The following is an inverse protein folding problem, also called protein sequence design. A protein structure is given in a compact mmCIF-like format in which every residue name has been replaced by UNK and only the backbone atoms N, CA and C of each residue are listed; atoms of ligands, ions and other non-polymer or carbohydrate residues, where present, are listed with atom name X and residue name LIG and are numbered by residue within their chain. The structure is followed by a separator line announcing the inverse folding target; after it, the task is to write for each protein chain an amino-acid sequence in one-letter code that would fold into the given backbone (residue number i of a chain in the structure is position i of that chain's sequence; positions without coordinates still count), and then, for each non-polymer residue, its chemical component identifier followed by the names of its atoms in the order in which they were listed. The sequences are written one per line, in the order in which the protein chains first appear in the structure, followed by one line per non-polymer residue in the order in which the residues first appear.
data_IF_854796295178
#
_entry.id   IF_854796295178
#
_cell.length_a   1.000
_cell.length_b   1.000
_cell.length_c   1.000
_cell.angle_alpha   90.00
_cell.angle_beta   90.00
_cell.angle_gamma   90.00
#
_symmetry.space_group_name_H-M   'P 1'
#
loop_
_entity.id
_entity.type
_entity.pdbx_description
1 polymer ?
#
# COMPACT_ATOMS: atom_id res chain seq x y z
N UNK A 1 -11.26 -19.87 -22.03
CA UNK A 1 -10.62 -18.66 -21.67
C UNK A 1 -8.74 -19.28 -21.43
N UNK A 2 -8.63 -19.26 -23.15
CA UNK A 2 -7.30 -19.20 -23.75
C UNK A 2 -6.25 -18.37 -23.26
N UNK A 3 -6.89 -17.05 -22.60
CA UNK A 3 -5.89 -16.21 -22.89
C UNK A 3 -5.43 -15.35 -21.14
N UNK A 4 -5.83 -16.21 -20.45
CA UNK A 4 -5.71 -16.37 -19.18
C UNK A 4 -3.96 -17.27 -18.90
N UNK A 5 -3.88 -18.20 -19.45
CA UNK A 5 -3.05 -18.87 -19.49
C UNK A 5 -1.23 -18.32 -20.30
N UNK A 6 -1.74 -18.07 -21.27
CA UNK A 6 -1.08 -16.88 -22.37
C UNK A 6 -0.69 -15.71 -21.41
N UNK A 7 -1.38 -15.13 -20.27
CA UNK A 7 -0.55 -13.87 -19.91
C UNK A 7 -0.17 -14.19 -18.34
N UNK A 8 -0.17 -15.32 -17.81
CA UNK A 8 0.14 -16.01 -16.89
C UNK A 8 2.00 -16.57 -17.13
N UNK A 9 2.12 -17.30 -18.45
CA UNK A 9 3.13 -18.00 -19.09
C UNK A 9 3.81 -16.29 -19.30
N UNK A 10 3.62 -15.53 -19.77
CA UNK A 10 4.11 -14.45 -20.10
C UNK A 10 4.50 -13.43 -18.90
N UNK A 11 3.85 -13.34 -17.69
CA UNK A 11 4.16 -13.11 -16.60
C UNK A 11 5.48 -13.51 -15.99
N UNK A 12 5.81 -15.15 -15.66
CA UNK A 12 6.74 -16.02 -15.10
C UNK A 12 7.95 -15.88 -15.96
N UNK A 13 7.75 -15.87 -17.48
CA UNK A 13 8.65 -15.23 -18.48
C UNK A 13 9.63 -14.33 -18.09
N UNK A 14 8.70 -13.04 -17.88
CA UNK A 14 9.29 -11.41 -17.72
C UNK A 14 9.63 -11.70 -16.10
N UNK A 15 8.89 -11.93 -15.24
CA UNK A 15 9.71 -12.32 -14.01
C UNK A 15 10.90 -13.21 -14.09
N UNK A 16 10.99 -13.50 -14.72
CA UNK A 16 12.39 -14.88 -14.98
C UNK A 16 13.41 -13.78 -15.25
N UNK A 17 13.05 -13.21 -16.57
CA UNK A 17 13.96 -12.16 -17.13
C UNK A 17 14.22 -11.16 -16.01
N UNK A 18 13.53 -10.24 -15.18
CA UNK A 18 14.05 -9.53 -14.44
C UNK A 18 14.32 -9.97 -13.24
N UNK A 19 14.57 -11.68 -12.73
CA UNK A 19 15.37 -11.79 -11.82
C UNK A 19 17.00 -12.03 -12.44
N UNK A 20 17.01 -12.47 -13.93
CA UNK A 20 18.16 -12.79 -14.23
C UNK A 20 18.65 -11.07 -14.39
N UNK A 21 18.54 -10.05 -15.18
CA UNK A 21 18.67 -8.96 -15.60
C UNK A 21 18.97 -8.44 -14.06
N UNK A 22 18.32 -8.37 -13.20
CA UNK A 22 17.90 -7.70 -11.80
C UNK A 22 19.50 -7.78 -10.28
N UNK A 23 20.18 -9.45 -11.09
CA UNK A 23 21.77 -9.56 -10.56
C UNK A 23 22.96 -8.40 -11.18
N UNK A 24 22.68 -7.74 -12.23
CA UNK A 24 23.35 -6.62 -12.76
C UNK A 24 22.98 -5.92 -11.69
N UNK A 25 22.37 -5.73 -10.66
CA UNK A 25 22.23 -4.21 -10.19
C UNK A 25 23.17 -4.52 -9.11
N UNK A 26 24.11 -4.24 -8.63
CA UNK A 26 25.25 -4.23 -8.01
C UNK A 26 24.47 -4.35 -6.14
N UNK A 27 23.91 -3.05 -5.57
CA UNK A 27 23.37 -2.50 -4.51
C UNK A 27 22.29 -1.96 -4.71
N UNK A 28 20.97 -2.67 -4.72
CA UNK A 28 19.71 -2.32 -4.89
C UNK A 28 19.66 -1.09 -3.79
N UNK A 29 20.26 -1.42 -2.56
CA UNK A 29 19.29 -0.83 -0.92
C UNK A 29 20.49 0.53 -1.63
N UNK A 30 21.38 1.23 -2.00
CA UNK A 30 22.08 1.86 -2.16
C UNK A 30 21.18 2.95 -2.98
N UNK A 31 20.85 1.92 -4.20
CA UNK A 31 19.76 2.78 -5.25
C UNK A 31 18.54 2.89 -4.47
N UNK A 32 17.95 2.66 -3.27
CA UNK A 32 16.46 2.91 -2.82
C UNK A 32 15.27 2.34 -3.50
N UNK A 33 15.84 0.58 -4.48
CA UNK A 33 14.91 0.38 -4.91
C UNK A 33 14.34 -0.90 -4.00
N UNK A 34 14.51 -0.36 -2.64
CA UNK A 34 13.88 -1.35 -2.06
C UNK A 34 12.67 -0.54 -1.16
N UNK A 35 12.88 0.94 -1.34
CA UNK A 35 11.93 1.99 -1.25
C UNK A 35 10.51 1.91 -2.37
N UNK A 36 10.44 1.73 -3.60
CA UNK A 36 9.74 1.35 -4.38
C UNK A 36 8.22 1.10 -4.15
N UNK A 37 8.17 -0.02 -3.32
CA UNK A 37 6.72 -0.62 -2.70
C UNK A 37 6.51 0.51 -1.75
N UNK A 38 6.86 1.21 -0.79
CA UNK A 38 6.64 2.12 0.15
C UNK A 38 6.18 3.66 -0.08
N UNK A 39 7.01 3.60 -1.51
CA UNK A 39 6.97 4.94 -2.26
C UNK A 39 5.31 4.85 -2.95
N UNK A 40 5.04 3.72 -3.55
CA UNK A 40 3.99 3.27 -4.28
C UNK A 40 2.44 3.79 -3.11
N UNK A 41 2.55 2.94 -2.62
CA UNK A 41 1.61 3.22 -1.37
C UNK A 41 1.43 4.79 -0.73
N UNK A 42 2.75 5.15 -0.61
CA UNK A 42 2.58 6.79 0.03
C UNK A 42 1.62 7.65 -1.06
N UNK A 43 2.41 7.38 -2.41
CA UNK A 43 1.76 7.88 -3.56
C UNK A 43 -0.15 7.85 -3.46
N UNK A 44 -0.63 6.32 -3.83
CA UNK A 44 -1.89 6.32 -3.37
C UNK A 44 -2.53 7.01 -1.95
N UNK A 45 -1.76 7.03 -0.87
CA UNK A 45 -2.01 7.60 0.21
C UNK A 45 -3.03 8.95 -0.15
N UNK A 46 -1.28 9.47 -0.40
CA UNK A 46 -1.41 11.17 -0.90
C UNK A 46 -2.84 11.28 -1.66
N UNK A 47 -2.82 10.22 -2.66
CA UNK A 47 -4.07 10.70 -3.77
C UNK A 47 -5.53 10.87 -2.91
N UNK A 48 -5.69 10.34 -1.78
CA UNK A 48 -6.76 10.47 -1.07
C UNK A 48 -6.60 11.94 -0.16
N UNK A 49 -5.42 12.74 0.00
CA UNK A 49 -5.47 13.86 1.20
C UNK A 49 -6.44 14.67 1.29
N UNK A 50 -7.53 14.88 -0.07
CA UNK A 50 -8.34 15.61 0.23
C UNK A 50 -9.58 15.11 0.78
N UNK A 51 -9.70 13.60 1.06
CA UNK A 51 -11.24 12.90 1.42
C UNK A 51 -10.74 13.65 3.02
N UNK A 52 -12.26 13.35 3.93
CA UNK A 52 -12.56 13.94 5.06
C UNK A 52 -11.64 12.67 5.94
N UNK A 53 -11.16 13.22 7.47
CA UNK A 53 -10.44 12.05 8.01
C UNK A 53 -9.53 11.79 7.41
N UNK A 54 -8.56 12.01 6.30
CA UNK A 54 -7.10 11.63 5.50
C UNK A 54 -6.28 11.27 6.73
N UNK A 55 -6.14 12.81 7.45
CA UNK A 55 -4.89 12.89 8.35
C UNK A 55 -5.39 12.07 9.76
N UNK A 56 -6.42 11.95 10.42
CA UNK A 56 -6.53 11.03 11.68
C UNK A 56 -6.21 9.34 11.35
N UNK A 57 -6.59 9.09 10.02
CA UNK A 57 -6.86 8.02 9.30
C UNK A 57 -5.33 7.06 9.41
N UNK A 58 -4.41 8.45 8.62
CA UNK A 58 -2.65 8.15 8.08
C UNK A 58 -2.30 7.93 9.84
N UNK A 59 -2.65 8.80 10.37
CA UNK A 59 -1.64 8.77 11.70
C UNK A 59 -1.97 8.02 12.41
N UNK A 60 -3.19 7.02 13.11
CA UNK A 60 -3.56 6.38 13.39
C UNK A 60 -3.28 5.12 12.52
N UNK A 61 -3.08 4.08 11.84
CA UNK A 61 -2.79 3.03 10.78
C UNK A 61 -0.80 3.40 11.23
N UNK A 62 -0.07 4.48 11.12
CA UNK A 62 1.01 4.82 11.16
C UNK A 62 1.64 4.37 12.06
N UNK A 63 0.57 5.10 13.78
CA UNK A 63 1.14 4.68 14.97
C UNK A 63 0.86 2.91 15.41
N UNK A 64 -0.35 2.36 14.52
CA UNK A 64 -0.39 0.90 14.59
C UNK A 64 0.31 0.26 14.00
N UNK A 65 1.10 0.43 13.32
CA UNK A 65 2.12 -0.26 11.95
C UNK A 65 3.21 -0.19 12.58
N UNK A 66 3.53 0.90 13.45
CA UNK A 66 5.02 0.73 13.87
C UNK A 66 4.93 0.07 15.74
N UNK A 67 3.78 0.24 15.87
CA UNK A 67 3.58 -0.34 17.35
C UNK A 67 3.60 -2.13 17.01
N UNK A 68 3.28 -2.12 15.74
CA UNK A 68 2.91 -3.99 15.44
C UNK A 68 4.22 -4.20 14.70
N UNK A 69 5.10 -3.43 14.21
CA UNK A 69 6.73 -3.58 14.07
C UNK A 69 7.48 -4.13 14.77
N UNK A 70 7.53 -3.07 15.93
CA UNK A 70 8.28 -3.86 17.26
C UNK A 70 7.84 -4.86 18.03
N UNK A 71 6.54 -5.03 17.96
CA UNK A 71 5.48 -5.96 18.32
C UNK A 71 5.66 -7.53 18.34
N UNK A 72 4.93 -7.34 16.94
CA UNK A 72 4.27 -8.45 15.87
C UNK A 72 5.78 -9.22 15.24
N UNK A 73 6.15 -8.27 14.35
CA UNK A 73 7.72 -8.48 13.58
C UNK A 73 6.94 -9.19 12.29
N UNK A 74 7.72 -8.96 11.03
CA UNK A 74 7.09 -8.66 9.71
C UNK A 74 6.46 -10.22 9.14
N UNK A 75 5.55 -9.80 8.61
CA UNK A 75 5.18 -8.99 7.47
C UNK A 75 3.40 -7.89 8.03
N UNK A 76 2.97 -8.32 9.13
CA UNK A 76 1.89 -8.34 9.62
C UNK A 76 1.55 -6.77 9.98
N UNK A 77 2.59 -5.97 9.99
CA UNK A 77 2.56 -4.64 10.38
C UNK A 77 1.43 -4.01 9.31
N UNK A 78 1.81 -3.82 8.25
CA UNK A 78 0.85 -3.35 6.92
C UNK A 78 -0.40 -3.80 7.37
N UNK A 79 -0.45 -5.00 7.54
CA UNK A 79 -1.95 -5.66 7.41
C UNK A 79 -2.79 -4.74 8.90
N UNK A 80 -1.90 -4.93 9.75
CA UNK A 80 -2.51 -4.23 11.21
C UNK A 80 -2.92 -2.88 11.17
N UNK A 81 -1.72 -1.79 10.76
CA UNK A 81 -1.84 -0.83 10.62
C UNK A 81 -3.19 -0.11 9.43
N UNK A 82 -3.18 -0.97 8.43
CA UNK A 82 -4.70 -1.12 7.60
C UNK A 82 -5.59 -1.11 8.33
N UNK A 83 -5.84 -2.38 8.97
CA UNK A 83 -7.30 -2.55 9.94
C UNK A 83 -7.36 -1.38 10.79
N UNK A 84 -6.21 -0.96 11.31
CA UNK A 84 -6.65 0.22 12.62
C UNK A 84 -7.07 1.20 11.54
N UNK A 85 -6.55 1.93 10.50
CA UNK A 85 -7.09 3.05 9.64
C UNK A 85 -8.68 2.75 9.35
N UNK A 86 -8.98 1.41 8.89
CA UNK A 86 -10.24 1.45 8.49
C UNK A 86 -10.95 1.46 9.96
N UNK A 87 -10.72 0.65 11.20
CA UNK A 87 -11.28 0.91 11.87
C UNK A 87 -11.80 2.40 12.93
N UNK A 88 -10.85 3.23 12.81
CA UNK A 88 -10.91 4.39 12.91
C UNK A 88 -11.89 5.47 11.91
N UNK A 89 -11.74 5.32 11.04
CA UNK A 89 -12.81 5.69 9.63
C UNK A 89 -14.27 5.24 9.93
N UNK A 90 -14.87 3.60 10.32
CA UNK A 90 -15.59 3.52 10.65
C UNK A 90 -16.21 4.24 12.47
N UNK A 91 -15.62 4.05 12.76
CA UNK A 91 -15.73 5.06 14.24
C UNK A 91 -16.14 6.37 14.17
N UNK A 92 -15.25 6.88 13.07
CA UNK A 92 -15.68 8.42 13.29
C UNK A 92 -16.36 8.76 11.46
N UNK A 93 -17.35 8.53 11.39
CA UNK A 93 -18.04 9.07 10.55
C UNK A 93 -18.01 10.53 10.32
N UNK A 94 -17.59 11.17 8.57
CA UNK A 94 -17.53 12.25 8.53
C UNK A 94 -19.13 13.19 8.74
N UNK A 95 -18.49 14.51 9.57
CA UNK A 95 -20.22 15.18 9.88
C UNK A 95 -20.54 16.12 8.23
N UNK A 96 -19.78 16.04 7.13
CA UNK A 96 -20.41 16.39 5.95
C UNK A 96 -20.62 15.41 4.79
N UNK A 97 -21.02 14.50 4.41
CA UNK A 97 -20.72 13.71 3.00
C UNK A 97 -21.97 15.01 2.74
N UNK A 98 -21.27 16.07 1.62
CA UNK A 98 -21.75 16.67 0.96
C UNK A 98 -22.12 15.71 -0.53
N UNK A 99 -22.94 15.37 -0.27
CA UNK A 99 -24.07 14.24 -1.46
C UNK A 99 -25.07 15.63 -1.72
N UNK A 100 -24.52 16.32 -3.04
CA UNK A 100 -25.54 17.06 -3.47
C UNK A 100 -26.11 16.25 -4.27
N UNK A 101 -27.07 15.28 -4.00
CA UNK A 101 -28.16 15.47 -4.71
C UNK A 101 -28.42 15.82 -5.76
N UNK A 102 -27.75 15.83 -7.08
CA UNK A 102 -28.17 16.42 -8.44
C UNK A 102 -29.85 16.51 -8.09
N UNK A 103 -30.59 17.44 -8.79
CA UNK A 103 -31.66 17.16 -8.81
C UNK A 103 -32.17 16.26 -9.93
#
# INVERSE_FOLDING_TARGET
MPGAAAAIMFWVVESALGAVFGKLIPDTHALGIDFLLPIYFLGLVMGFRKRPLWLPVVVASAAASIIAYKTVGSPWHVSIGAIAGVLLAVILPPHHSGVEARP
#
